data_IF_063234028015
#
_entry.id   IF_063234028015
#
_cell.length_a   1.000
_cell.length_b   1.000
_cell.length_c   1.000
_cell.angle_alpha   90.00
_cell.angle_beta   90.00
_cell.angle_gamma   90.00
#
_symmetry.space_group_name_H-M   'P 1'
#
loop_
_entity.id
_entity.type
_entity.pdbx_description
1 polymer ?
#
# COMPACT_ATOMS: atom_id res chain seq x y z
N UNK A 1 -10.91 -13.93 5.81
CA UNK A 1 -11.35 -12.29 5.86
C UNK A 1 -12.51 -12.13 4.78
N UNK A 2 -13.71 -11.58 5.49
CA UNK A 2 -14.55 -10.93 4.42
C UNK A 2 -13.68 -10.18 3.12
N UNK A 3 -14.35 -10.12 1.93
CA UNK A 3 -14.13 -9.64 0.80
C UNK A 3 -14.02 -7.63 1.18
N UNK A 4 -14.85 -7.46 1.54
CA UNK A 4 -14.59 -6.23 2.37
C UNK A 4 -13.36 -5.38 2.83
N UNK A 5 -12.92 -6.40 3.46
CA UNK A 5 -11.46 -6.25 4.12
C UNK A 5 -10.43 -6.25 3.72
N UNK A 6 -10.37 -7.17 2.81
CA UNK A 6 -9.15 -7.27 1.61
C UNK A 6 -9.11 -5.75 1.01
N UNK A 7 -10.22 -5.09 0.51
CA UNK A 7 -10.55 -4.12 -0.30
C UNK A 7 -9.82 -3.06 0.71
N UNK A 8 -10.33 -2.71 1.84
CA UNK A 8 -10.58 -1.96 2.80
C UNK A 8 -9.02 -1.74 2.93
N UNK A 9 -7.96 -2.74 3.07
CA UNK A 9 -7.10 -3.20 3.43
C UNK A 9 -5.99 -2.55 2.21
N UNK A 10 -6.55 -3.17 0.71
CA UNK A 10 -5.76 -2.53 -0.01
C UNK A 10 -6.12 -0.83 -0.01
N UNK A 11 -6.76 -0.72 -0.17
CA UNK A 11 -6.92 1.17 -0.44
C UNK A 11 -6.66 1.45 1.05
N UNK A 12 -6.38 1.17 2.62
CA UNK A 12 -5.78 1.28 3.46
C UNK A 12 -4.09 1.78 3.07
N UNK A 13 -4.08 0.29 2.02
CA UNK A 13 -2.69 0.79 2.10
C UNK A 13 -2.44 1.85 1.18
N UNK A 14 -2.68 1.71 0.31
CA UNK A 14 -2.40 2.86 -0.75
C UNK A 14 -2.72 4.22 -0.15
N UNK A 15 -3.33 4.28 0.88
CA UNK A 15 -3.63 5.96 1.59
C UNK A 15 -2.95 6.34 1.98
N UNK A 16 -2.05 4.96 2.96
CA UNK A 16 -1.06 5.45 3.87
C UNK A 16 0.02 5.83 3.14
N UNK A 17 0.60 5.03 1.61
CA UNK A 17 1.42 5.23 0.86
C UNK A 17 1.05 6.65 0.27
N UNK A 18 0.54 6.88 -0.25
CA UNK A 18 -0.02 8.78 -0.41
C UNK A 18 -0.16 9.66 0.75
N UNK A 19 -0.53 9.52 1.78
CA UNK A 19 0.11 10.13 3.11
C UNK A 19 1.66 10.37 3.26
N UNK A 20 2.08 9.10 3.13
CA UNK A 20 3.62 9.17 3.38
C UNK A 20 4.42 10.17 2.39
N UNK A 21 3.75 9.89 1.36
CA UNK A 21 4.69 10.70 0.21
C UNK A 21 4.24 12.29 0.75
N UNK A 22 3.00 12.95 0.76
CA UNK A 22 2.82 14.10 1.35
C UNK A 22 3.46 15.06 2.34
N UNK A 23 3.50 13.76 3.48
CA UNK A 23 4.12 14.54 4.86
C UNK A 23 5.57 14.26 4.34
N UNK A 24 6.21 13.08 4.04
CA UNK A 24 7.89 12.68 3.85
C UNK A 24 8.28 14.12 3.04
N UNK A 25 7.57 14.59 2.04
CA UNK A 25 8.10 15.86 0.91
C UNK A 25 7.72 16.79 1.92
N UNK A 26 6.83 17.04 2.35
CA UNK A 26 6.63 18.49 2.89
C UNK A 26 6.96 19.22 4.28
N UNK A 27 7.28 17.53 5.11
CA UNK A 27 8.41 17.76 6.34
C UNK A 27 9.52 17.46 5.96
N UNK A 28 10.09 17.50 4.87
CA UNK A 28 11.55 17.30 4.54
C UNK A 28 12.24 16.12 5.44
N UNK A 29 11.77 15.37 5.43
CA UNK A 29 12.10 14.11 6.47
C UNK A 29 13.13 13.33 5.69
N UNK A 30 13.15 13.41 4.19
CA UNK A 30 14.28 13.25 3.56
C UNK A 30 14.18 13.58 2.36
N UNK A 31 15.62 13.32 1.39
CA UNK A 31 15.69 13.67 0.22
C UNK A 31 14.11 13.42 -0.41
N UNK A 32 13.49 13.95 -1.31
CA UNK A 32 12.15 13.96 -1.93
C UNK A 32 12.53 12.47 -3.21
N UNK A 33 13.50 12.10 -3.60
CA UNK A 33 14.09 11.26 -4.10
C UNK A 33 13.70 9.43 -3.12
N UNK A 34 14.13 9.54 -2.10
CA UNK A 34 13.63 8.92 -1.47
C UNK A 34 12.70 8.13 -0.73
N UNK A 35 11.72 9.77 -0.52
CA UNK A 35 10.38 9.28 0.20
C UNK A 35 9.45 8.53 -1.08
N UNK A 36 9.71 9.11 -2.12
CA UNK A 36 9.08 8.22 -3.42
C UNK A 36 9.40 6.43 -3.70
N UNK A 37 10.75 6.58 -3.49
CA UNK A 37 11.37 5.26 -3.25
C UNK A 37 11.03 4.53 -2.15
N UNK A 38 10.45 4.81 -1.31
CA UNK A 38 10.19 4.11 0.09
C UNK A 38 8.92 3.32 0.17
N UNK A 39 7.83 4.89 -0.80
CA UNK A 39 6.60 4.58 -0.69
C UNK A 39 6.40 3.40 -1.86
N UNK A 40 6.76 3.37 -2.79
CA UNK A 40 6.86 2.48 -4.03
C UNK A 40 7.15 1.41 -3.30
N UNK A 41 8.51 1.07 -2.77
CA UNK A 41 8.64 -0.01 -1.85
C UNK A 41 7.73 -1.08 -1.03
N UNK A 42 7.28 0.00 -0.28
CA UNK A 42 6.05 -0.11 0.62
C UNK A 42 4.48 -0.44 0.06
N UNK A 43 4.28 0.11 -0.86
CA UNK A 43 2.95 -0.54 -1.86
C UNK A 43 3.01 -1.23 -2.61
N UNK A 44 4.56 -1.85 -2.86
CA UNK A 44 4.66 -3.26 -4.25
C UNK A 44 5.22 -4.65 -2.65
N UNK A 45 5.52 -4.53 -1.75
CA UNK A 45 5.51 -5.51 -0.86
C UNK A 45 4.55 -5.45 0.12
N UNK A 46 3.67 -4.30 0.33
CA UNK A 46 2.62 -4.15 1.01
C UNK A 46 1.47 -5.28 -0.07
N UNK A 47 1.02 -4.90 -1.26
CA UNK A 47 0.08 -4.88 -1.81
C UNK A 47 0.46 -6.41 -2.44
N UNK A 48 1.77 -6.81 -2.88
CA UNK A 48 2.11 -8.43 -2.69
C UNK A 48 2.22 -9.15 -1.66
N UNK A 49 1.73 -8.61 -0.73
CA UNK A 49 1.57 -9.56 0.37
C UNK A 49 0.56 -9.62 0.73
N UNK A 50 -0.95 -8.71 0.71
CA UNK A 50 -2.18 -8.73 0.89
C UNK A 50 -2.57 -9.93 -0.69
N UNK A 51 -2.07 -9.41 -1.90
CA UNK A 51 -2.58 -10.76 -2.78
C UNK A 51 -2.14 -11.93 -2.36
N UNK A 52 -1.46 -12.07 -2.20
CA UNK A 52 -0.43 -13.38 -1.99
C UNK A 52 -1.04 -14.10 -0.95
N UNK A 53 -1.77 -13.76 0.67
CA UNK A 53 -2.61 -14.18 1.47
C UNK A 53 -3.49 -14.01 1.40
N UNK A 54 -4.21 -13.30 1.03
CA UNK A 54 -5.63 -12.97 0.33
C UNK A 54 -5.99 -13.22 -1.03
N UNK A 55 -5.73 -12.92 -1.60
CA UNK A 55 -6.37 -12.66 -2.94
C UNK A 55 -6.30 -14.11 -3.94
N UNK A 56 -6.09 -14.91 -3.33
CA UNK A 56 -6.74 -16.09 -3.89
C UNK A 56 -8.35 -16.56 -3.81
N UNK A 57 -8.52 -15.92 -2.50
CA UNK A 57 -9.52 -15.94 -2.34
C UNK A 57 -10.84 -14.54 -2.73
N UNK A 58 -10.25 -13.67 -3.22
CA UNK A 58 -10.89 -12.77 -3.71
C UNK A 58 -10.90 -13.31 -5.41
N UNK A 59 -9.81 -13.53 -6.03
CA UNK A 59 -9.79 -13.94 -7.21
C UNK A 59 -10.65 -14.84 -7.68
N UNK A 60 -10.96 -16.24 -6.76
CA UNK A 60 -11.72 -17.49 -7.28
C UNK A 60 -12.98 -17.16 -6.98
N UNK A 61 -13.53 -15.74 -6.83
CA UNK A 61 -14.98 -15.54 -6.78
C UNK A 61 -15.33 -14.98 -8.04
N UNK A 62 -14.33 -14.58 -8.92
CA UNK A 62 -14.82 -14.16 -10.49
C UNK A 62 -14.71 -14.95 -11.32
#
# INVERSE_FOLDING_TARGET
MTDKAFETSLIGLTAAVVLWLVLGIVLGVLAWGWVVVVGLVVEIVGGGFLLHYWGKNYMARE
#
